data_IF_680575088375
#
_entry.id   IF_680575088375
#
_cell.length_a   1.000
_cell.length_b   1.000
_cell.length_c   1.000
_cell.angle_alpha   90.00
_cell.angle_beta   90.00
_cell.angle_gamma   90.00
#
_symmetry.space_group_name_H-M   'P 1'
#
loop_
_entity.id
_entity.type
_entity.pdbx_description
1 polymer ?
#
# COMPACT_ATOMS: atom_id res chain seq x y z
N UNK A 1 -14.89 50.66 21.13
CA UNK A 1 -14.52 49.09 21.17
C UNK A 1 -14.97 48.20 20.74
N UNK A 2 -15.53 47.74 20.20
CA UNK A 2 -15.98 46.16 19.35
C UNK A 2 -15.09 45.39 19.81
N UNK A 3 -15.48 44.84 21.64
CA UNK A 3 -15.26 43.59 22.46
C UNK A 3 -16.51 42.19 21.32
N UNK A 4 -15.23 41.59 20.23
CA UNK A 4 -15.99 40.55 20.35
C UNK A 4 -15.92 39.20 21.26
N UNK A 5 -16.92 39.15 21.66
CA UNK A 5 -16.96 38.13 22.93
C UNK A 5 -16.55 36.88 22.44
N UNK A 6 -16.14 36.42 21.41
CA UNK A 6 -16.38 35.11 20.66
C UNK A 6 -14.76 34.79 19.72
N UNK A 7 -14.06 36.11 19.87
CA UNK A 7 -12.83 35.99 18.93
C UNK A 7 -12.11 34.62 19.21
N UNK A 8 -11.50 34.53 20.31
CA UNK A 8 -10.80 33.47 20.75
C UNK A 8 -11.21 32.29 20.54
N UNK A 9 -12.54 31.71 20.27
CA UNK A 9 -12.98 30.50 19.98
C UNK A 9 -13.12 30.47 18.68
N UNK A 10 -13.97 31.69 17.73
CA UNK A 10 -13.91 31.90 16.17
C UNK A 10 -12.62 31.86 15.76
N UNK A 11 -11.66 32.76 16.60
CA UNK A 11 -9.98 32.46 15.56
C UNK A 11 -9.75 30.62 15.72
N UNK A 12 -10.10 30.13 16.62
CA UNK A 12 -9.47 28.27 16.86
C UNK A 12 -10.26 27.61 15.88
N UNK A 13 -11.56 27.90 15.79
CA UNK A 13 -12.10 27.08 14.64
C UNK A 13 -11.42 27.50 13.38
N UNK A 14 -11.72 28.88 12.90
CA UNK A 14 -10.85 29.28 11.79
C UNK A 14 -10.05 28.54 11.49
N UNK A 15 -8.66 28.77 12.78
CA UNK A 15 -7.37 27.61 12.11
C UNK A 15 -7.65 26.12 12.39
N UNK A 16 -8.64 25.54 12.88
CA UNK A 16 -8.80 24.32 12.70
C UNK A 16 -9.28 23.79 11.05
N UNK A 17 -9.97 25.18 10.84
CA UNK A 17 -11.12 24.68 9.29
C UNK A 17 -9.69 24.84 8.63
N UNK A 18 -9.07 25.65 8.11
CA UNK A 18 -7.74 26.12 7.13
C UNK A 18 -6.85 24.77 7.34
N UNK A 19 -6.39 24.51 8.92
CA UNK A 19 -5.71 23.22 9.46
C UNK A 19 -6.50 22.29 8.49
N UNK A 20 -7.50 21.61 8.51
CA UNK A 20 -8.40 20.62 7.87
C UNK A 20 -8.34 20.92 7.00
N UNK A 21 -8.45 22.13 6.25
CA UNK A 21 -8.43 21.92 4.39
C UNK A 21 -6.91 21.72 4.26
N UNK A 22 -5.95 22.54 4.51
CA UNK A 22 -4.38 22.25 3.99
C UNK A 22 -4.29 20.52 4.18
N UNK A 23 -4.64 19.73 5.30
CA UNK A 23 -4.32 18.62 5.34
C UNK A 23 -4.98 17.62 4.35
N UNK A 24 -6.58 17.67 3.95
CA UNK A 24 -7.02 17.20 2.98
C UNK A 24 -6.25 17.09 1.53
N UNK A 25 -6.18 18.72 1.48
CA UNK A 25 -5.82 19.18 -0.38
C UNK A 25 -4.16 18.82 -0.04
N UNK A 26 -3.24 19.10 0.48
CA UNK A 26 -1.73 18.81 0.32
C UNK A 26 -1.23 17.64 0.98
N UNK A 27 -1.58 17.70 2.41
CA UNK A 27 -0.89 16.27 3.35
C UNK A 27 -1.22 14.63 2.80
N UNK A 28 -2.24 14.78 2.71
CA UNK A 28 -3.17 13.63 2.44
C UNK A 28 -3.02 13.18 1.01
N UNK A 29 -3.05 13.83 0.30
CA UNK A 29 -3.05 13.66 -1.64
C UNK A 29 -1.34 13.31 -1.46
N UNK A 30 -0.23 14.02 -0.61
CA UNK A 30 1.35 14.44 -1.39
C UNK A 30 1.58 12.63 -0.50
N UNK A 31 1.41 12.29 0.92
CA UNK A 31 1.55 11.27 1.78
C UNK A 31 1.27 9.57 1.07
N UNK A 32 -0.17 9.93 -0.02
CA UNK A 32 -0.55 8.66 -1.06
C UNK A 32 0.01 8.77 -2.26
N UNK A 33 0.36 9.96 -2.95
CA UNK A 33 1.60 9.91 -3.99
C UNK A 33 2.72 9.65 -3.37
N UNK A 34 3.73 10.21 -2.84
CA UNK A 34 5.15 9.52 -2.33
C UNK A 34 5.33 8.00 -1.95
N UNK A 35 3.97 7.38 -0.99
CA UNK A 35 4.17 6.05 -1.40
C UNK A 35 4.06 5.53 -2.37
N UNK A 36 2.87 5.74 -3.42
CA UNK A 36 2.61 5.48 -4.78
C UNK A 36 4.06 5.30 -5.44
N UNK A 37 4.67 6.15 -5.92
CA UNK A 37 5.86 6.73 -6.08
C UNK A 37 7.52 5.50 -5.82
N UNK A 38 6.79 5.00 -4.46
CA UNK A 38 7.59 3.94 -4.36
C UNK A 38 7.74 2.69 -4.15
N UNK A 39 6.32 2.34 -4.72
CA UNK A 39 5.69 1.04 -4.97
C UNK A 39 5.63 0.72 -6.44
N UNK A 40 6.13 1.94 -7.27
CA UNK A 40 6.00 2.21 -8.79
C UNK A 40 7.47 1.61 -9.05
N UNK A 41 8.05 2.33 -7.97
CA UNK A 41 9.77 2.27 -8.25
C UNK A 41 10.30 0.68 -7.91
N UNK A 42 9.60 0.15 -6.88
CA UNK A 42 10.04 -1.03 -6.64
C UNK A 42 8.95 -2.25 -7.39
N UNK A 43 8.29 -1.86 -7.94
CA UNK A 43 7.61 -2.93 -9.05
C UNK A 43 8.59 -2.97 -10.03
N UNK A 44 8.75 -1.69 -10.84
CA UNK A 44 9.57 -1.71 -12.35
C UNK A 44 10.96 -2.45 -12.05
N UNK A 45 11.88 -2.07 -10.54
CA UNK A 45 13.26 -2.78 -9.99
C UNK A 45 13.11 -4.54 -10.23
N UNK A 46 12.03 -4.98 -9.47
CA UNK A 46 11.56 -5.98 -9.23
C UNK A 46 11.28 -6.40 -10.48
N UNK A 47 10.23 -6.21 -11.77
CA UNK A 47 9.16 -6.72 -12.25
C UNK A 47 7.77 -7.22 -11.67
N UNK A 48 7.32 -6.67 -10.72
CA UNK A 48 6.50 -7.04 -9.92
C UNK A 48 4.82 -6.18 -10.39
N UNK A 49 4.35 -7.25 -10.45
CA UNK A 49 2.96 -5.82 -10.14
C UNK A 49 2.20 -5.59 -9.26
N UNK A 50 2.47 -4.29 -8.84
CA UNK A 50 2.02 -3.53 -7.41
C UNK A 50 0.89 -2.93 -7.33
N UNK A 51 0.24 -2.82 -9.02
CA UNK A 51 -0.70 -2.19 -8.65
C UNK A 51 -2.38 -2.46 -7.96
N UNK A 52 -2.05 -3.66 -7.59
CA UNK A 52 -3.19 -3.78 -6.59
C UNK A 52 -2.92 -3.86 -5.14
N UNK A 53 -1.98 -3.67 -4.90
CA UNK A 53 -1.42 -2.80 -3.61
C UNK A 53 -1.38 -1.54 -3.52
N UNK A 54 -1.28 -0.54 -5.01
CA UNK A 54 -1.45 0.73 -4.63
C UNK A 54 -3.33 1.39 -4.59
N UNK A 55 -3.46 0.74 -5.37
CA UNK A 55 -5.28 0.86 -5.55
C UNK A 55 -5.23 0.78 -3.97
N UNK A 56 -5.11 -0.35 -3.42
CA UNK A 56 -5.67 -0.68 -2.07
C UNK A 56 -5.34 0.57 -0.85
N UNK A 57 -4.55 1.20 -1.41
CA UNK A 57 -3.91 2.41 -0.39
C UNK A 57 -5.01 3.54 0.18
N UNK A 58 -5.23 3.84 1.32
CA UNK A 58 -6.78 4.43 1.66
C UNK A 58 -5.48 5.67 2.50
N UNK A 59 -6.32 7.00 2.42
CA UNK A 59 -6.01 8.14 3.43
C UNK A 59 -7.04 8.66 3.85
N UNK A 60 -7.48 9.13 5.22
CA UNK A 60 -8.47 9.64 5.57
C UNK A 60 -8.12 11.01 6.74
N UNK A 61 -8.99 12.30 6.46
CA UNK A 61 -8.82 13.17 7.59
C UNK A 61 -9.73 13.37 8.25
N UNK A 62 -9.78 13.27 9.67
CA UNK A 62 -10.80 13.68 10.58
C UNK A 62 -10.20 14.92 11.40
N UNK A 63 -11.40 15.88 12.17
CA UNK A 63 -11.32 16.66 12.55
C UNK A 63 -11.72 16.31 14.03
N UNK A 64 -10.88 16.59 15.17
CA UNK A 64 -11.30 15.85 16.32
C UNK A 64 -11.20 17.37 17.42
N UNK A 65 -11.40 17.08 18.55
CA UNK A 65 -11.90 18.58 19.54
C UNK A 65 -10.45 18.77 19.55
N UNK A 66 -10.00 20.21 18.96
CA UNK A 66 -8.95 20.58 19.07
C UNK A 66 -7.31 19.98 18.15
N UNK A 67 -8.05 19.34 16.94
CA UNK A 67 -6.75 18.72 15.99
C UNK A 67 -7.37 18.35 14.92
N UNK A 68 -6.50 18.57 14.09
CA UNK A 68 -6.58 17.24 12.75
C UNK A 68 -5.98 16.53 12.50
N UNK A 69 -6.55 15.30 12.44
CA UNK A 69 -5.43 13.84 12.24
C UNK A 69 -5.61 13.34 11.04
N UNK A 70 -4.53 13.59 10.30
CA UNK A 70 -4.31 12.25 8.95
C UNK A 70 -4.28 11.15 9.28
N UNK A 71 -4.74 10.22 8.71
CA UNK A 71 -4.82 8.81 9.15
C UNK A 71 -4.14 8.03 7.21
N UNK A 72 -3.38 7.08 7.08
CA UNK A 72 -3.18 6.85 5.83
C UNK A 72 -2.53 5.16 6.08
N UNK A 73 -2.93 4.01 5.48
CA UNK A 73 -2.38 3.19 5.43
C UNK A 73 -2.88 1.81 4.29
N UNK A 74 -2.42 0.50 4.33
CA UNK A 74 -2.49 -0.08 3.68
C UNK A 74 -3.19 -1.31 3.76
N UNK A 75 -4.10 -2.33 3.32
CA UNK A 75 -4.53 -3.49 3.64
C UNK A 75 -3.30 -4.40 4.59
N UNK A 76 -3.45 -4.94 4.89
CA UNK A 76 -2.56 -6.15 6.53
C UNK A 76 -1.65 -7.03 5.41
N UNK A 77 -1.88 -7.36 4.10
CA UNK A 77 -1.18 -8.17 3.10
C UNK A 77 -0.16 -7.18 2.58
N UNK A 78 -0.17 -6.15 2.94
CA UNK A 78 0.77 -5.03 2.23
C UNK A 78 2.52 -5.02 3.36
N UNK A 79 1.47 -5.34 4.43
CA UNK A 79 3.46 -5.83 4.72
C UNK A 79 4.26 -6.71 4.57
N UNK A 80 3.92 -7.44 4.01
CA UNK A 80 4.61 -8.37 2.83
C UNK A 80 5.70 -7.64 2.14
N UNK A 81 4.71 -6.34 1.43
CA UNK A 81 5.56 -5.35 0.68
C UNK A 81 6.69 -4.43 1.28
N UNK A 82 6.08 -4.00 2.59
CA UNK A 82 6.58 -2.87 3.28
C UNK A 82 7.81 -3.42 4.12
N UNK A 83 8.18 -4.71 4.28
CA UNK A 83 9.12 -5.50 5.17
C UNK A 83 9.96 -6.81 4.37
N UNK A 84 9.11 -7.07 3.17
CA UNK A 84 9.89 -8.18 2.88
C UNK A 84 9.29 -9.66 3.28
N UNK A 85 10.00 -10.38 2.40
CA UNK A 85 9.30 -12.19 2.69
C UNK A 85 10.92 -12.62 2.31
N UNK A 86 10.85 -14.04 3.02
CA UNK A 86 12.14 -14.86 3.23
C UNK A 86 11.30 -16.30 1.69
N UNK A 87 12.46 -17.11 1.76
CA UNK A 87 12.12 -17.78 0.53
C UNK A 87 10.61 -19.13 1.50
N UNK A 88 9.81 -19.20 0.85
CA UNK A 88 9.01 -19.97 1.49
C UNK A 88 8.12 -21.03 0.87
N UNK A 89 7.48 -22.19 1.19
CA UNK A 89 6.25 -23.02 0.64
C UNK A 89 4.89 -22.24 0.56
N UNK A 90 4.72 -22.43 -0.38
CA UNK A 90 3.16 -22.15 -0.12
C UNK A 90 2.51 -23.59 -0.60
N UNK A 91 1.48 -23.95 0.20
CA UNK A 91 1.07 -25.31 0.41
C UNK A 91 -1.27 -25.08 0.18
N UNK A 92 -1.71 -25.55 0.05
CA UNK A 92 -3.00 -25.79 -0.13
C UNK A 92 -3.57 -25.76 1.04
N UNK A 93 -4.10 -25.28 1.80
CA UNK A 93 -4.58 -25.35 3.12
C UNK A 93 -5.75 -25.56 3.26
N UNK A 94 -7.06 -25.37 2.22
CA UNK A 94 -7.94 -25.97 2.22
C UNK A 94 -8.61 -26.02 1.26
N UNK A 95 -7.52 -26.86 0.37
CA UNK A 95 -7.92 -27.31 -0.80
C UNK A 95 -7.13 -28.63 -1.20
N UNK A 96 -7.26 -29.69 -2.08
CA UNK A 96 -6.37 -30.80 -1.76
C UNK A 96 -4.81 -30.54 -3.02
N UNK A 97 -4.97 -28.95 -3.64
CA UNK A 97 -3.86 -28.68 -4.56
C UNK A 97 -4.21 -27.23 -4.67
N UNK A 98 -3.43 -26.71 -5.06
CA UNK A 98 -3.27 -25.27 -5.80
C UNK A 98 -3.33 -25.51 -6.94
N UNK A 99 -4.12 -24.19 -7.72
CA UNK A 99 -4.46 -24.80 -8.88
C UNK A 99 -4.29 -22.63 -9.45
N UNK A 100 -3.41 -22.61 -10.22
CA UNK A 100 -3.13 -21.06 -11.26
C UNK A 100 -2.83 -21.81 -12.52
N UNK A 101 -2.53 -20.35 -13.13
CA UNK A 101 -2.24 -20.68 -14.95
C UNK A 101 -0.82 -19.65 -14.98
N UNK A 102 0.24 -20.90 -15.00
CA UNK A 102 1.53 -20.32 -15.37
C UNK A 102 2.09 -20.08 -16.77
N UNK A 103 2.54 -18.37 -16.82
CA UNK A 103 2.62 -18.30 -18.11
C UNK A 103 4.09 -18.79 -18.88
N UNK A 104 4.85 -18.84 -18.42
CA UNK A 104 5.98 -19.02 -19.00
C UNK A 104 6.90 -19.83 -18.12
N UNK A 105 5.96 -21.66 -17.85
CA UNK A 105 6.44 -22.25 -17.12
C UNK A 105 7.87 -23.24 -17.89
N UNK A 106 8.56 -23.86 -16.93
CA UNK A 106 9.75 -24.85 -17.09
C UNK A 106 9.12 -25.57 -18.26
N UNK A 107 9.82 -26.60 -18.87
CA UNK A 107 9.73 -27.54 -19.66
C UNK A 107 8.89 -28.76 -19.43
N UNK A 108 8.98 -28.84 -17.72
CA UNK A 108 8.59 -30.36 -17.34
C UNK A 108 7.00 -30.22 -16.89
N UNK A 109 6.43 -28.45 -16.86
CA UNK A 109 5.26 -28.57 -16.84
C UNK A 109 4.60 -28.16 -18.07
N UNK A 110 5.04 -27.79 -19.42
CA UNK A 110 4.31 -27.82 -20.14
C UNK A 110 4.43 -28.90 -21.62
N UNK A 111 5.01 -30.37 -21.08
CA UNK A 111 4.68 -31.75 -20.90
C UNK A 111 3.65 -32.10 -20.30
N UNK A 112 3.67 -31.89 -18.91
CA UNK A 112 2.96 -32.32 -17.79
C UNK A 112 1.01 -31.87 -18.05
N UNK A 113 1.13 -30.42 -18.15
CA UNK A 113 0.27 -29.71 -18.08
C UNK A 113 -0.82 -29.26 -19.27
N UNK A 114 -1.82 -28.99 -19.24
CA UNK A 114 -2.44 -28.79 -20.85
C UNK A 114 -2.18 -27.07 -20.55
N UNK A 115 -2.05 -26.32 -22.05
CA UNK A 115 -1.96 -24.80 -22.21
C UNK A 115 -3.54 -24.62 -22.26
N UNK A 116 -3.81 -23.08 -21.42
CA UNK A 116 -4.95 -22.76 -21.14
C UNK A 116 -4.86 -20.88 -21.29
N UNK A 117 -5.20 -20.28 -22.23
CA UNK A 117 -5.39 -18.86 -22.38
C UNK A 117 -3.62 -18.96 -22.54
N UNK A 118 -3.19 -17.68 -22.33
CA UNK A 118 -1.82 -17.49 -22.65
C UNK A 118 -0.77 -17.75 -21.26
N UNK A 119 -0.89 -19.53 -20.57
CA UNK A 119 -0.01 -20.11 -20.29
C UNK A 119 -0.35 -21.60 -19.76
N UNK A 120 -0.31 -21.96 -18.50
CA UNK A 120 -0.50 -23.46 -18.24
C UNK A 120 -1.02 -23.74 -17.63
N UNK A 121 -2.41 -24.36 -17.35
CA UNK A 121 -2.98 -24.97 -16.12
C UNK A 121 -2.59 -25.75 -14.95
N UNK A 122 -1.60 -25.13 -14.10
CA UNK A 122 -0.74 -26.31 -12.93
C UNK A 122 -1.80 -26.80 -11.83
N UNK A 123 -1.50 -28.00 -11.31
CA UNK A 123 -2.42 -28.65 -10.48
C UNK A 123 -1.25 -29.10 -8.71
N UNK A 124 -0.81 -28.46 -8.02
CA UNK A 124 0.36 -28.59 -7.26
C UNK A 124 0.22 -28.61 -5.71
N UNK A 125 0.74 -30.00 -5.10
CA UNK A 125 0.53 -30.17 -3.71
C UNK A 125 1.13 -28.50 -2.82
N UNK A 126 2.39 -27.95 -3.32
CA UNK A 126 2.90 -27.35 -2.61
C UNK A 126 3.86 -26.28 -4.12
N UNK A 127 4.29 -25.53 -3.82
CA UNK A 127 5.29 -24.74 -4.52
C UNK A 127 6.51 -23.74 -3.44
N UNK A 128 7.49 -23.68 -4.18
CA UNK A 128 8.36 -22.75 -3.45
C UNK A 128 8.22 -21.23 -4.53
N UNK A 129 8.90 -21.02 -3.59
CA UNK A 129 8.41 -18.97 -3.81
C UNK A 129 9.59 -18.41 -3.09
N UNK A 130 9.99 -17.51 -4.23
CA UNK A 130 11.45 -16.69 -3.71
C UNK A 130 10.63 -15.27 -2.75
N UNK A 131 11.53 -15.21 -1.49
CA UNK A 131 10.82 -14.10 -0.69
C UNK A 131 10.78 -12.66 -1.92
N UNK A 132 9.97 -11.80 -1.08
CA UNK A 132 10.17 -10.29 -2.05
C UNK A 132 11.41 -9.77 -1.12
N UNK A 133 12.22 -9.13 -1.51
CA UNK A 133 13.09 -7.54 -1.13
C UNK A 133 12.10 -6.47 -0.29
N UNK A 134 12.25 -6.06 0.36
CA UNK A 134 11.57 -5.16 1.26
C UNK A 134 11.56 -3.92 0.44
N UNK A 135 10.10 -3.22 0.43
CA UNK A 135 9.93 -2.00 -0.08
C UNK A 135 10.26 -0.32 0.70
N UNK A 136 9.73 -0.83 1.38
CA UNK A 136 10.00 0.15 2.27
C UNK A 136 9.04 0.99 2.78
N UNK A 137 8.10 1.12 1.55
CA UNK A 137 7.06 2.44 1.13
C UNK A 137 6.66 2.90 2.20
N UNK A 138 6.15 2.28 3.41
CA UNK A 138 5.25 3.28 4.84
C UNK A 138 6.08 4.01 5.02
N UNK A 139 7.41 3.02 5.80
CA UNK A 139 8.55 3.58 6.93
C UNK A 139 9.14 4.97 6.22
N UNK A 140 9.39 4.79 4.38
CA UNK A 140 10.58 5.84 3.67
C UNK A 140 9.11 7.08 3.72
N UNK A 141 7.58 6.97 3.73
CA UNK A 141 7.31 7.89 3.71
C UNK A 141 6.41 8.59 4.83
N UNK A 142 6.88 8.02 5.96
CA UNK A 142 6.84 8.25 6.74
C UNK A 142 7.80 9.54 7.50
N UNK A 143 9.01 8.82 7.44
CA UNK A 143 10.22 9.40 7.09
C UNK A 143 10.21 10.76 6.42
N UNK A 144 9.73 10.96 5.12
CA UNK A 144 10.09 11.88 4.24
C UNK A 144 8.95 12.87 4.71
N UNK A 145 7.25 12.68 4.92
CA UNK A 145 6.52 13.57 5.80
C UNK A 145 7.05 14.39 7.03
N UNK A 146 8.06 13.28 7.74
CA UNK A 146 8.36 14.19 8.97
C UNK A 146 9.83 14.92 8.42
N UNK A 147 10.59 14.75 7.34
CA UNK A 147 11.15 16.58 6.55
C UNK A 147 10.35 17.00 6.43
N UNK A 148 9.59 17.01 5.33
CA UNK A 148 8.69 17.91 4.67
C UNK A 148 7.53 18.71 5.50
N UNK A 149 7.53 18.85 6.06
CA UNK A 149 6.78 19.57 7.43
C UNK A 149 6.76 19.26 8.63
N UNK A 150 7.89 18.78 9.21
CA UNK A 150 8.67 19.44 10.61
C UNK A 150 9.45 20.50 10.81
#
# INVERSE_FOLDING_TARGET
MTTLPNFKADAREAILDEAEQHAREEIASAVQEHAHDILEAYGREHDYDVQSIIEAGETRVERRKGRVVVRWGWPEPAIFFERGTVDHVVEADEAPVLSFIWEDPPQWVREEFEQEGDGWRVFLPETNVSGLPESRFIRDTLNWLRRRFA
#
